data_IF_034583969045
#
_entry.id   IF_034583969045
#
_cell.length_a   1.000
_cell.length_b   1.000
_cell.length_c   1.000
_cell.angle_alpha   90.00
_cell.angle_beta   90.00
_cell.angle_gamma   90.00
#
_symmetry.space_group_name_H-M   'P 1'
#
loop_
_entity.id
_entity.type
_entity.pdbx_description
1 polymer ?
#
# COMPACT_ATOMS: atom_id res chain seq x y z
N UNK A 1 8.82 -25.76 22.49
CA UNK A 1 7.39 -26.21 22.23
C UNK A 1 6.56 -25.33 22.00
N UNK A 2 5.65 -24.70 21.36
CA UNK A 2 5.32 -24.58 19.96
C UNK A 2 5.58 -23.76 19.23
N UNK A 3 6.96 -24.27 17.50
CA UNK A 3 6.79 -23.08 16.75
C UNK A 3 5.62 -22.88 16.04
N UNK A 4 4.93 -22.05 15.59
CA UNK A 4 3.42 -22.16 15.49
C UNK A 4 4.13 -20.80 13.85
N UNK A 5 4.88 -21.54 12.84
CA UNK A 5 4.98 -21.13 11.35
C UNK A 5 3.20 -21.00 10.57
N UNK A 6 3.24 -20.13 10.99
CA UNK A 6 1.49 -19.38 10.34
C UNK A 6 2.20 -19.37 8.38
N UNK A 7 2.32 -20.57 8.16
CA UNK A 7 2.07 -20.35 6.93
C UNK A 7 0.91 -19.86 6.06
N UNK A 8 1.47 -18.99 4.89
CA UNK A 8 0.85 -18.41 4.20
C UNK A 8 0.22 -18.94 3.57
N UNK A 9 0.30 -20.19 2.76
CA UNK A 9 -1.09 -21.32 2.44
C UNK A 9 -2.38 -20.86 2.54
N UNK A 10 -2.97 -20.57 1.78
CA UNK A 10 -4.13 -19.86 1.88
C UNK A 10 -4.76 -18.74 2.57
N UNK A 11 -3.75 -17.92 2.83
CA UNK A 11 -4.10 -16.32 2.71
C UNK A 11 -4.27 -15.55 1.14
N UNK A 12 -5.25 -14.95 1.27
CA UNK A 12 -5.83 -14.31 0.00
C UNK A 12 -5.04 -12.53 -0.03
N UNK A 13 -3.92 -12.55 0.71
CA UNK A 13 -2.86 -11.22 0.26
C UNK A 13 -1.68 -11.88 -0.17
N UNK A 14 -0.84 -10.61 -0.69
CA UNK A 14 0.12 -10.88 -1.40
C UNK A 14 1.45 -10.74 -0.70
N UNK A 15 1.44 -9.90 0.13
CA UNK A 15 2.65 -9.63 1.26
C UNK A 15 2.03 -8.86 2.45
N UNK A 16 2.54 -8.81 3.77
CA UNK A 16 2.09 -8.23 4.78
C UNK A 16 3.76 -8.21 5.48
N UNK A 17 3.59 -6.77 6.32
CA UNK A 17 4.47 -6.66 7.52
C UNK A 17 4.06 -6.46 8.34
N UNK A 18 3.80 -7.92 9.46
CA UNK A 18 3.86 -7.74 10.90
C UNK A 18 4.86 -7.08 11.77
N UNK A 19 4.93 -5.79 12.14
CA UNK A 19 5.63 -5.12 13.06
C UNK A 19 5.40 -5.94 14.22
N UNK A 20 6.21 -5.94 14.91
CA UNK A 20 6.67 -6.39 16.55
C UNK A 20 6.62 -5.84 17.82
N UNK A 21 8.04 -5.34 18.07
CA UNK A 21 8.38 -4.27 18.67
C UNK A 21 9.81 -4.36 18.59
N UNK A 22 10.30 -2.98 19.08
CA UNK A 22 12.01 -3.29 19.44
C UNK A 22 12.43 -2.48 17.85
N UNK A 23 11.78 -1.63 17.07
CA UNK A 23 12.25 -1.50 15.47
C UNK A 23 12.28 -2.65 14.56
N UNK A 24 11.32 -3.88 15.28
CA UNK A 24 11.40 -5.26 14.15
C UNK A 24 10.22 -5.48 13.61
N UNK A 25 9.92 -5.66 12.28
CA UNK A 25 8.89 -6.68 11.65
C UNK A 25 9.36 -7.93 10.86
N UNK A 26 8.49 -8.59 10.53
CA UNK A 26 8.11 -9.98 10.02
C UNK A 26 7.54 -9.49 8.95
N UNK A 27 8.42 -9.89 7.83
CA UNK A 27 7.66 -9.75 6.86
C UNK A 27 7.66 -11.11 6.04
N UNK A 28 6.15 -11.75 5.28
CA UNK A 28 5.66 -12.11 4.51
C UNK A 28 5.20 -12.33 3.77
N UNK A 29 5.63 -13.14 2.56
CA UNK A 29 5.46 -13.11 0.97
C UNK A 29 4.39 -14.16 0.40
N UNK A 30 3.79 -14.47 -0.33
CA UNK A 30 2.93 -15.35 -0.89
C UNK A 30 3.60 -15.82 -1.96
N UNK A 31 4.16 -17.21 -1.41
CA UNK A 31 4.74 -18.01 -2.97
C UNK A 31 3.88 -18.22 -3.49
N UNK A 32 2.68 -18.46 -3.15
CA UNK A 32 1.46 -19.04 -4.32
C UNK A 32 1.07 -18.63 -5.58
N UNK A 33 1.22 -16.87 -5.09
CA UNK A 33 1.58 -16.08 -6.30
C UNK A 33 2.95 -16.01 -7.31
N UNK A 34 2.81 -15.93 -8.75
CA UNK A 34 3.32 -15.56 -9.64
C UNK A 34 4.19 -14.47 -10.04
N UNK A 35 5.28 -14.82 -9.21
CA UNK A 35 5.88 -13.06 -9.37
C UNK A 35 7.37 -13.28 -10.23
N UNK A 36 7.13 -12.38 -10.88
CA UNK A 36 8.23 -11.06 -11.66
C UNK A 36 9.16 -10.99 -11.01
N UNK A 37 10.16 -10.62 -11.45
CA UNK A 37 11.90 -10.05 -10.32
C UNK A 37 11.01 -8.77 -10.09
N UNK A 38 10.70 -7.79 -10.97
CA UNK A 38 10.41 -6.29 -10.30
C UNK A 38 9.03 -6.23 -9.37
N UNK A 39 8.03 -7.52 -9.56
CA UNK A 39 6.62 -7.63 -8.45
C UNK A 39 7.09 -7.61 -7.01
N UNK A 40 8.55 -8.79 -7.31
CA UNK A 40 8.64 -9.61 -6.10
C UNK A 40 9.65 -8.13 -5.34
N UNK A 41 10.37 -7.65 -5.85
CA UNK A 41 11.13 -6.33 -5.06
C UNK A 41 10.51 -5.34 -5.15
N UNK A 42 8.90 -4.64 -6.01
CA UNK A 42 8.23 -3.92 -5.64
C UNK A 42 7.52 -4.02 -4.14
N UNK A 43 6.89 -5.56 -3.98
CA UNK A 43 6.21 -6.10 -2.97
C UNK A 43 7.08 -6.23 -1.58
N UNK A 44 8.72 -6.32 -1.76
CA UNK A 44 9.57 -6.43 -0.72
C UNK A 44 9.74 -4.75 -0.31
N UNK A 45 10.20 -4.10 -0.80
CA UNK A 45 10.02 -2.40 -1.18
C UNK A 45 8.86 -2.10 -0.43
N UNK A 46 7.80 -2.51 -0.49
CA UNK A 46 6.77 -1.60 0.26
C UNK A 46 6.24 -2.62 1.53
N UNK A 47 6.36 -3.68 1.47
CA UNK A 47 6.55 -4.41 2.87
C UNK A 47 7.53 -3.78 3.63
N UNK A 48 8.87 -4.16 3.33
CA UNK A 48 10.35 -3.74 4.04
C UNK A 48 10.72 -2.32 4.32
N UNK A 49 11.54 -2.30 3.68
CA UNK A 49 12.16 -0.47 3.43
C UNK A 49 12.59 -0.68 1.91
N UNK A 50 11.80 1.19 1.67
CA UNK A 50 11.31 2.05 2.75
C UNK A 50 10.42 2.07 3.41
N UNK A 51 9.21 1.12 3.02
CA UNK A 51 7.95 1.16 3.19
C UNK A 51 7.88 0.61 4.23
N UNK A 52 6.60 0.39 4.73
CA UNK A 52 5.75 -0.03 5.92
C UNK A 52 6.74 -0.65 7.23
N UNK A 53 7.53 -1.36 7.30
CA UNK A 53 8.34 -1.42 8.33
C UNK A 53 8.89 -0.50 8.98
N UNK A 54 9.70 0.39 7.63
CA UNK A 54 10.26 1.96 8.01
C UNK A 54 9.00 2.66 8.96
N UNK A 55 7.72 2.67 8.06
CA UNK A 55 6.82 3.79 8.68
C UNK A 55 6.61 3.39 10.05
N UNK A 56 6.19 2.37 10.32
CA UNK A 56 6.34 1.44 11.74
C UNK A 56 7.27 1.73 12.83
N UNK A 57 8.59 1.53 11.94
CA UNK A 57 9.49 1.55 13.13
C UNK A 57 10.11 3.44 13.64
N UNK A 58 9.67 4.46 12.76
CA UNK A 58 9.53 5.81 12.84
C UNK A 58 9.30 5.72 13.64
N UNK A 59 7.29 5.80 13.98
CA UNK A 59 6.58 6.27 14.65
C UNK A 59 6.99 5.59 16.21
N UNK A 60 7.07 4.27 16.11
CA UNK A 60 7.76 3.54 17.66
C UNK A 60 8.77 4.83 18.15
N UNK A 61 9.64 5.06 17.22
CA UNK A 61 10.98 6.20 17.75
C UNK A 61 10.51 6.79 18.22
N UNK A 62 9.48 7.26 17.05
CA UNK A 62 8.86 9.13 17.68
C UNK A 62 7.81 8.76 18.93
N UNK A 63 7.47 7.87 18.81
CA UNK A 63 6.59 7.39 20.53
C UNK A 63 7.35 7.42 21.54
N UNK A 64 8.81 6.73 21.55
CA UNK A 64 9.35 6.63 22.68
C UNK A 64 10.13 7.83 23.41
N UNK A 65 10.94 8.46 22.25
CA UNK A 65 11.68 9.77 22.44
C UNK A 65 11.39 11.18 21.74
N UNK A 66 10.64 10.94 20.86
CA UNK A 66 9.84 12.44 20.34
C UNK A 66 8.57 12.74 20.77
N UNK A 67 7.62 13.34 20.20
CA UNK A 67 6.36 14.29 20.43
C UNK A 67 5.18 14.11 20.06
N UNK A 68 5.42 12.47 19.44
CA UNK A 68 4.17 12.02 18.97
C UNK A 68 3.21 11.71 19.63
N UNK A 69 1.92 11.83 19.42
CA UNK A 69 0.41 11.87 19.89
C UNK A 69 0.72 10.28 20.11
N UNK A 70 -0.13 9.99 21.52
CA UNK A 70 -0.42 8.47 21.64
C UNK A 70 -1.37 7.76 20.75
N UNK A 71 -2.20 8.24 20.31
CA UNK A 71 -3.45 8.05 19.33
C UNK A 71 -2.74 7.99 17.88
N UNK A 72 -2.18 8.08 17.50
CA UNK A 72 -1.29 8.29 16.24
C UNK A 72 0.05 7.01 16.48
N UNK A 73 0.42 6.74 17.82
CA UNK A 73 1.12 5.96 17.40
C UNK A 73 0.86 4.11 17.27
N UNK A 74 -0.85 3.66 17.31
CA UNK A 74 -1.44 2.71 16.60
C UNK A 74 -1.85 3.08 15.10
N UNK A 75 -1.81 2.05 14.54
CA UNK A 75 -1.99 1.96 13.69
C UNK A 75 -3.44 1.21 13.03
N UNK A 76 -4.52 1.56 12.67
CA UNK A 76 -5.80 0.99 12.61
C UNK A 76 -5.79 0.99 10.44
N UNK A 77 -6.76 -0.29 10.37
CA UNK A 77 -7.00 -0.50 9.23
C UNK A 77 -8.31 0.61 9.35
N UNK A 78 -8.33 0.98 7.84
CA UNK A 78 -9.77 2.11 7.35
C UNK A 78 -9.82 3.03 8.43
N UNK A 79 -8.26 3.82 8.86
CA UNK A 79 -8.34 5.07 9.59
C UNK A 79 -7.84 6.36 8.56
N UNK A 80 -8.27 7.29 9.21
CA UNK A 80 -7.55 8.89 8.01
C UNK A 80 -5.91 8.58 7.66
N UNK A 81 -5.23 7.97 8.64
CA UNK A 81 -3.46 7.80 7.81
C UNK A 81 -3.62 6.51 6.52
N UNK A 82 -4.49 5.50 6.88
CA UNK A 82 -4.04 4.33 5.67
C UNK A 82 -3.63 5.10 4.39
N UNK A 83 -4.81 6.03 3.60
CA UNK A 83 -3.75 6.54 2.65
C UNK A 83 -2.09 7.06 2.62
N UNK A 84 -1.67 7.49 3.60
CA UNK A 84 -0.37 7.69 3.93
C UNK A 84 0.42 6.85 4.02
N UNK A 85 0.17 5.70 4.62
CA UNK A 85 0.70 4.07 4.89
C UNK A 85 1.10 3.77 3.79
N UNK A 86 -0.27 3.28 3.03
CA UNK A 86 -0.37 2.47 1.72
C UNK A 86 0.21 3.20 0.38
N UNK A 87 0.33 4.92 0.78
CA UNK A 87 0.82 5.62 -0.20
C UNK A 87 2.83 5.34 -0.16
N UNK A 88 3.10 5.47 0.98
CA UNK A 88 4.46 5.32 1.13
C UNK A 88 4.66 4.11 0.63
N UNK A 89 4.18 2.77 1.25
CA UNK A 89 4.76 1.24 0.34
C UNK A 89 4.81 1.52 -0.95
N UNK A 90 3.77 1.93 -1.86
CA UNK A 90 3.36 1.99 -3.33
C UNK A 90 3.94 2.89 -3.97
N UNK A 91 5.06 3.47 -3.05
CA UNK A 91 5.80 4.38 -3.55
C UNK A 91 7.34 4.41 -3.54
N UNK A 92 7.94 2.77 -2.83
CA UNK A 92 8.59 2.40 -2.23
C UNK A 92 10.20 2.28 -3.02
N UNK A 93 9.35 2.03 -4.49
CA UNK A 93 10.48 1.62 -5.52
C UNK A 93 10.60 3.13 -5.99
N UNK A 94 9.89 4.08 -6.25
CA UNK A 94 10.26 5.50 -6.66
C UNK A 94 11.55 6.04 -5.75
N UNK A 95 10.65 6.33 -3.97
CA UNK A 95 11.98 6.61 -3.53
C UNK A 95 13.54 5.37 -3.58
N UNK A 96 13.50 4.40 -3.60
CA UNK A 96 15.39 3.73 -4.25
C UNK A 96 15.59 4.26 -5.47
N UNK A 97 14.70 4.68 -6.67
CA UNK A 97 14.88 4.55 -7.46
C UNK A 97 15.44 3.74 -8.48
N UNK A 98 14.51 2.45 -8.40
CA UNK A 98 14.61 1.30 -8.40
C UNK A 98 13.56 1.10 -9.82
N UNK A 99 12.99 1.87 -10.18
CA UNK A 99 12.53 2.25 -11.39
C UNK A 99 13.09 2.46 -12.92
N UNK A 100 14.21 1.24 -12.86
CA UNK A 100 15.49 1.72 -14.12
C UNK A 100 15.17 0.72 -15.21
N UNK A 101 14.18 -0.45 -15.34
CA UNK A 101 14.26 -0.83 -16.52
C UNK A 101 12.32 -0.54 -16.91
N UNK A 102 12.19 -0.65 -18.52
CA UNK A 102 10.64 -0.67 -18.82
C UNK A 102 9.71 -1.76 -17.92
N UNK A 103 10.68 -2.74 -17.71
CA UNK A 103 9.74 -4.02 -16.61
C UNK A 103 9.81 -3.27 -15.12
N UNK A 104 10.01 -2.79 -14.85
CA UNK A 104 9.72 -1.85 -13.46
C UNK A 104 8.80 -1.11 -13.90
N UNK A 105 8.62 -0.09 -14.58
CA UNK A 105 7.74 1.16 -14.83
C UNK A 105 6.66 -0.06 -15.39
N UNK A 106 6.71 -0.96 -16.14
CA UNK A 106 5.74 -1.42 -16.28
C UNK A 106 4.46 -1.92 -15.09
N UNK A 107 5.61 -2.47 -14.30
CA UNK A 107 4.77 -3.24 -12.95
C UNK A 107 4.21 -2.36 -12.31
N UNK A 108 4.90 -0.95 -12.03
CA UNK A 108 4.51 0.30 -11.02
C UNK A 108 3.15 0.48 -11.83
N UNK A 109 3.16 0.23 -13.23
CA UNK A 109 1.95 1.34 -14.02
C UNK A 109 0.53 0.17 -14.18
N UNK A 110 1.37 -1.13 -13.99
CA UNK A 110 0.73 -2.45 -13.68
C UNK A 110 -0.23 -2.20 -12.46
N UNK A 111 -0.66 -2.55 -11.32
CA UNK A 111 -0.13 -2.28 -10.05
C UNK A 111 -1.14 -0.91 -10.02
N UNK A 112 -0.97 0.33 -10.47
CA UNK A 112 -1.52 1.66 -10.59
C UNK A 112 -2.91 1.45 -11.09
N UNK A 113 -2.73 1.07 -12.47
CA UNK A 113 -4.01 0.09 -12.97
C UNK A 113 -5.19 -0.38 -12.32
N UNK A 114 -4.64 -1.72 -11.51
CA UNK A 114 -5.05 -2.46 -10.60
C UNK A 114 -5.90 -1.42 -9.48
N UNK A 115 -4.91 -0.78 -8.57
CA UNK A 115 -5.48 -0.45 -7.84
C UNK A 115 -6.95 0.86 -8.41
N UNK A 116 -6.46 1.04 -9.35
CA UNK A 116 -7.74 2.43 -10.05
C UNK A 116 -8.98 1.40 -10.63
N UNK A 117 -8.46 0.21 -11.14
CA UNK A 117 -10.18 -0.90 -11.52
C UNK A 117 -10.10 -1.58 -10.06
N UNK A 118 -10.07 -1.49 -8.88
CA UNK A 118 -10.08 -2.03 -7.75
C UNK A 118 -11.53 -0.76 -7.12
N UNK A 119 -10.79 0.36 -7.09
CA UNK A 119 -11.81 1.60 -6.75
C UNK A 119 -12.93 2.28 -8.07
N UNK A 120 -12.94 1.48 -9.07
CA UNK A 120 -14.02 1.51 -9.50
C UNK A 120 -14.83 0.35 -9.55
N UNK A 121 -14.65 -0.93 -9.13
CA UNK A 121 -15.22 -2.66 -8.70
C UNK A 121 -16.03 -1.71 -7.29
N UNK A 122 -15.41 -1.11 -6.40
CA UNK A 122 -16.23 -0.43 -5.13
C UNK A 122 -17.37 0.52 -5.50
N UNK A 123 -17.19 1.16 -6.60
CA UNK A 123 -18.64 1.95 -7.04
C UNK A 123 -19.44 1.16 -7.93
N UNK A 124 -18.53 0.13 -8.75
CA UNK A 124 -20.06 -0.06 -9.17
C UNK A 124 -20.89 -1.56 -8.06
N UNK A 125 -20.17 -2.15 -6.79
CA UNK A 125 -20.74 -2.74 -5.97
C UNK A 125 -21.73 -1.35 -5.05
N UNK A 126 -21.10 -0.40 -4.81
CA UNK A 126 -22.36 0.44 -4.39
C UNK A 126 -23.64 0.87 -5.11
N UNK A 127 -23.47 0.73 -6.53
CA UNK A 127 -24.30 0.90 -7.89
C UNK A 127 -25.06 -0.39 -7.38
N UNK A 128 -25.31 -1.22 -7.31
CA UNK A 128 -25.70 -2.64 -7.29
C UNK A 128 -25.38 -3.12 -8.74
N UNK A 129 -24.19 -2.68 -9.34
CA UNK A 129 -23.93 -3.53 -10.89
C UNK A 129 -23.62 -4.95 -10.47
N UNK A 130 -24.37 -5.64 -11.84
CA UNK A 130 -24.63 -7.19 -11.74
C UNK A 130 -23.22 -8.13 -11.65
N UNK A 131 -23.05 -8.64 -10.53
CA UNK A 131 -21.75 -9.67 -10.47
C UNK A 131 -20.78 -10.16 -12.11
N UNK A 132 -21.54 -10.44 -13.12
CA UNK A 132 -21.15 -10.54 -14.10
C UNK A 132 -20.33 -9.44 -14.86
N UNK A 133 -20.78 -8.50 -15.11
CA UNK A 133 -20.42 -7.13 -15.11
C UNK A 133 -19.00 -6.55 -14.49
N UNK A 134 -19.01 -6.59 -13.25
CA UNK A 134 -17.52 -6.18 -11.88
C UNK A 134 -16.78 -7.42 -12.29
N UNK A 135 -17.09 -8.92 -12.69
CA UNK A 135 -15.98 -9.85 -13.36
C UNK A 135 -15.61 -9.53 -14.48
N UNK A 136 -16.35 -8.79 -15.41
CA UNK A 136 -15.97 -8.51 -17.07
C UNK A 136 -14.86 -7.31 -16.81
N UNK A 137 -15.27 -6.52 -15.95
CA UNK A 137 -14.55 -5.35 -15.70
C UNK A 137 -13.25 -5.49 -15.09
N UNK A 138 -12.88 -6.15 -14.33
CA UNK A 138 -12.18 -6.71 -13.14
C UNK A 138 -11.44 -6.96 -14.20
N UNK A 139 -11.76 -8.56 -15.27
CA UNK A 139 -10.81 -9.15 -16.55
C UNK A 139 -10.07 -8.27 -17.49
N UNK A 140 -11.28 -7.24 -17.42
CA UNK A 140 -10.79 -6.39 -18.98
C UNK A 140 -9.98 -5.13 -18.54
N UNK A 141 -10.48 -4.59 -17.68
CA UNK A 141 -9.63 -3.30 -17.31
C UNK A 141 -8.30 -3.32 -16.62
N UNK A 142 -8.65 -4.94 -15.18
CA UNK A 142 -7.36 -4.72 -14.40
C UNK A 142 -6.06 -6.05 -15.26
N UNK A 143 -6.93 -6.12 -16.48
CA UNK A 143 -5.74 -7.12 -16.63
C UNK A 143 -5.83 -8.38 -15.82
N UNK A 144 -6.56 -9.22 -15.54
CA UNK A 144 -6.28 -10.18 -14.70
C UNK A 144 -7.13 -11.11 -15.07
N UNK A 145 -6.37 -12.43 -14.79
CA UNK A 145 -7.36 -13.74 -14.83
C UNK A 145 -8.41 -13.84 -14.22
N UNK A 146 -9.51 -15.18 -14.52
CA UNK A 146 -10.35 -15.65 -13.40
C UNK A 146 -10.69 -16.05 -12.14
N UNK A 147 -9.68 -16.18 -12.16
CA UNK A 147 -9.14 -16.37 -10.72
C UNK A 147 -9.20 -15.25 -9.58
N UNK A 148 -8.31 -14.17 -10.29
CA UNK A 148 -7.84 -12.78 -9.42
C UNK A 148 -9.28 -12.02 -9.50
N UNK A 149 -10.03 -12.04 -10.88
CA UNK A 149 -11.21 -11.07 -11.34
C UNK A 149 -12.40 -11.73 -9.88
N UNK A 150 -12.49 -12.82 -9.17
CA UNK A 150 -13.18 -13.45 -8.47
C UNK A 150 -12.70 -13.04 -7.57
N UNK A 151 -11.46 -12.61 -6.95
CA UNK A 151 -10.95 -12.30 -5.33
C UNK A 151 -11.42 -10.53 -5.68
N UNK A 152 -10.97 -9.84 -6.37
CA UNK A 152 -11.09 -8.53 -6.53
C UNK A 152 -12.42 -8.07 -6.46
N UNK A 153 -13.54 -9.10 -6.92
CA UNK A 153 -14.97 -8.75 -6.56
C UNK A 153 -15.52 -8.87 -5.53
N UNK A 154 -14.56 -10.09 -4.60
CA UNK A 154 -15.14 -10.62 -3.66
C UNK A 154 -14.76 -9.34 -2.22
N UNK A 155 -13.67 -8.80 -2.94
CA UNK A 155 -12.62 -7.67 -1.88
C UNK A 155 -13.92 -6.28 -2.31
N UNK A 156 -14.24 -5.63 -3.33
CA UNK A 156 -15.24 -4.63 -3.39
C UNK A 156 -16.56 -4.92 -3.22
N UNK A 157 -16.60 -6.10 -2.39
CA UNK A 157 -18.18 -6.48 -2.08
C UNK A 157 -17.71 -6.29 -0.50
N UNK A 158 -16.55 -6.30 -0.09
CA UNK A 158 -16.35 -6.51 1.55
C UNK A 158 -16.57 -4.64 1.75
N UNK A 159 -17.74 -5.01 2.39
CA UNK A 159 -17.92 -3.46 3.31
C UNK A 159 -17.07 -2.82 4.55
N UNK A 160 -16.11 -3.20 4.77
CA UNK A 160 -15.14 -3.11 6.04
C UNK A 160 -13.73 -2.63 4.78
N UNK A 161 -13.79 -3.38 3.96
CA UNK A 161 -12.17 -3.10 3.04
C UNK A 161 -12.36 -2.41 1.42
N UNK A 162 -13.56 -2.13 1.12
CA UNK A 162 -13.80 -1.73 -0.44
C UNK A 162 -13.50 -0.39 -0.60
N UNK A 163 -13.99 0.24 0.57
CA UNK A 163 -13.15 1.41 0.84
C UNK A 163 -11.34 2.24 1.05
N UNK A 164 -10.72 0.70 1.20
CA UNK A 164 -9.40 0.81 1.74
C UNK A 164 -8.69 0.70 -0.24
N UNK A 165 -9.04 0.04 -0.68
CA UNK A 165 -8.52 0.03 -2.03
C UNK A 165 -8.25 1.98 -2.73
N UNK A 166 -8.96 2.76 -1.53
CA UNK A 166 -9.01 4.39 -1.74
C UNK A 166 -7.80 4.82 -1.49
N UNK A 167 -7.03 4.01 -0.46
CA UNK A 167 -6.23 4.20 0.56
C UNK A 167 -4.85 3.71 -0.84
N UNK A 168 -4.87 3.10 -1.51
CA UNK A 168 -3.67 2.51 -2.57
C UNK A 168 -3.68 3.69 -3.34
N UNK A 169 -5.08 4.02 -4.02
CA UNK A 169 -4.75 4.79 -5.43
C UNK A 169 -4.89 6.39 -4.99
N UNK A 170 -5.35 7.40 -4.30
CA UNK A 170 -5.32 8.73 -3.43
C UNK A 170 -4.06 8.85 -2.57
N UNK A 171 -3.50 7.58 -1.74
CA UNK A 171 -2.03 7.90 -1.40
C UNK A 171 -1.14 7.89 -1.97
N UNK A 172 -1.12 6.68 -2.92
CA UNK A 172 -0.10 6.57 -3.84
C UNK A 172 0.39 7.85 -4.61
N UNK A 173 -1.00 8.94 -5.36
CA UNK A 173 -0.88 10.18 -6.43
C UNK A 173 -0.25 10.99 -5.55
N UNK A 174 -1.01 11.23 -4.27
CA UNK A 174 -0.11 12.72 -3.54
C UNK A 174 0.98 12.47 -3.28
N UNK A 175 1.97 11.38 -3.11
CA UNK A 175 2.94 11.28 -2.78
C UNK A 175 3.79 11.35 -3.57
N UNK A 176 3.70 10.60 -4.87
CA UNK A 176 3.94 10.12 -5.91
C UNK A 176 4.53 12.05 -6.53
N UNK A 177 3.39 12.52 -6.58
CA UNK A 177 3.12 14.15 -7.37
C UNK A 177 4.00 14.80 -6.58
N UNK A 178 4.31 14.83 -5.20
CA UNK A 178 5.00 15.52 -4.54
C UNK A 178 6.95 15.55 -4.83
N UNK A 179 7.22 13.80 -4.62
CA UNK A 179 8.15 13.21 -4.58
C UNK A 179 9.17 13.71 -5.60
N UNK A 180 8.15 13.63 -7.07
CA UNK A 180 9.09 13.75 -8.38
C UNK A 180 8.98 15.34 -8.64
N UNK A 181 7.87 16.35 -7.99
CA UNK A 181 8.45 17.65 -7.79
C UNK A 181 9.76 18.00 -7.24
N UNK A 182 9.89 17.63 -6.05
CA UNK A 182 11.19 17.53 -5.01
C UNK A 182 12.26 16.90 -5.82
N UNK A 183 12.49 16.06 -6.99
CA UNK A 183 13.36 15.17 -7.24
C UNK A 183 13.66 14.25 -5.71
N UNK A 184 13.15 14.04 -5.30
CA UNK A 184 13.64 13.08 -4.63
C UNK A 184 14.49 13.57 -2.85
N UNK A 185 13.81 14.93 -2.59
CA UNK A 185 14.53 16.12 -1.58
C UNK A 185 14.52 15.24 -0.24
N UNK A 186 15.55 14.90 0.88
CA UNK A 186 15.20 15.11 1.65
C UNK A 186 14.37 15.05 2.79
N UNK A 187 13.80 16.29 2.68
CA UNK A 187 12.66 17.11 3.56
C UNK A 187 11.50 16.33 2.78
N UNK A 188 11.36 15.99 1.84
CA UNK A 188 10.34 15.36 1.80
C UNK A 188 9.70 13.72 2.88
N UNK A 189 11.09 13.47 3.35
CA UNK A 189 10.98 11.99 3.84
C UNK A 189 11.03 12.50 5.15
N UNK A 190 11.50 13.63 5.66
CA UNK A 190 11.14 13.95 7.29
C UNK A 190 9.25 14.11 7.56
N UNK A 191 9.06 14.85 6.51
CA UNK A 191 7.23 14.86 6.61
C UNK A 191 6.54 13.15 6.38
N UNK A 192 7.41 12.37 5.81
CA UNK A 192 6.46 11.17 5.36
C UNK A 192 6.94 10.81 6.23
N UNK A 193 7.87 10.14 7.06
CA UNK A 193 8.56 9.29 8.20
C UNK A 193 8.21 10.18 9.80
N UNK A 194 8.77 11.07 10.36
CA UNK A 194 8.96 11.49 11.27
C UNK A 194 7.65 12.27 12.11
N UNK A 195 6.63 12.83 11.17
CA UNK A 195 5.45 12.92 11.45
C UNK A 195 4.13 12.39 11.12
N UNK A 196 2.51 12.08 11.92
CA UNK A 196 2.20 11.53 11.53
C UNK A 196 1.03 13.00 11.22
N UNK A 197 0.20 11.75 9.82
CA UNK A 197 -0.65 12.56 9.15
C UNK A 197 -1.63 11.68 8.64
N UNK A 198 -2.76 12.69 8.01
CA UNK A 198 -3.67 12.72 7.70
C UNK A 198 -3.40 13.11 6.10
N UNK A 199 -4.31 12.45 5.01
CA UNK A 199 -4.48 13.26 4.20
C UNK A 199 -4.19 14.89 3.85
N UNK A 200 -5.14 15.45 4.72
CA UNK A 200 -5.65 16.84 4.76
C UNK A 200 -4.08 17.22 5.55
N UNK A 201 -3.69 16.85 6.83
CA UNK A 201 -2.42 16.95 7.01
C UNK A 201 -0.97 17.17 6.24
N UNK A 202 -0.99 15.63 5.53
CA UNK A 202 0.00 15.83 4.87
C UNK A 202 -0.22 17.12 3.45
N UNK A 203 -0.95 17.09 3.06
CA UNK A 203 -1.26 17.61 2.16
C UNK A 203 -1.15 19.66 2.39
N UNK A 204 -0.94 19.86 3.48
CA UNK A 204 -0.70 20.88 4.50
C UNK A 204 0.62 21.40 4.19
N UNK A 205 1.37 20.16 4.77
CA UNK A 205 3.01 19.80 5.09
C UNK A 205 3.40 19.97 3.56
N UNK A 206 3.20 19.51 2.32
CA UNK A 206 3.21 19.35 1.42
C UNK A 206 3.86 21.05 0.91
N UNK A 207 2.82 21.57 0.97
CA UNK A 207 2.86 23.18 0.49
C UNK A 207 3.37 23.79 1.46
N UNK A 208 4.32 23.45 2.53
CA UNK A 208 5.60 24.44 3.14
C UNK A 208 7.13 23.40 2.54
N UNK A 209 7.02 22.70 1.86
CA UNK A 209 8.08 21.89 0.97
C UNK A 209 8.18 23.18 0.02
#
# INVERSE_FOLDING_TARGET
MREGYSNSRGRSISGICEYTRDYQSTVKLNVDLRWTWPALRDMAAHEAYPGHHVHQATREWEYLHGDFPREAAVSLAACPMGPVEEGIGENAMWFLRWDRTPEDRMTLALNRLRWGTEVNLAFMVHRDEPRRELLRYAMHSGLVDWKQAVRDVRYARNRTWASYAFCYWYGTAIIRNQFLKMDGDPALFDVLYWRPHTVRTLAAAFRRL
#
